data_IF_809596410086
#
_entry.id   IF_809596410086
#
_cell.length_a   1.000
_cell.length_b   1.000
_cell.length_c   1.000
_cell.angle_alpha   90.00
_cell.angle_beta   90.00
_cell.angle_gamma   90.00
#
_symmetry.space_group_name_H-M   'P 1'
#
loop_
_entity.id
_entity.type
_entity.pdbx_description
1 polymer ?
#
# COMPACT_ATOMS: atom_id res chain seq x y z
N UNK A 1 1.65 55.65 -33.25
CA UNK A 1 2.17 56.18 -34.48
C UNK A 1 3.07 57.47 -34.42
N UNK A 2 4.48 57.15 -34.82
CA UNK A 2 5.49 57.91 -35.72
C UNK A 2 6.59 57.77 -36.26
N UNK A 3 6.42 57.78 -37.43
CA UNK A 3 7.59 56.99 -38.38
C UNK A 3 8.51 58.04 -38.86
N UNK A 4 9.84 58.56 -37.67
CA UNK A 4 11.00 59.21 -38.21
C UNK A 4 11.73 58.89 -39.18
N UNK A 5 11.61 59.18 -40.31
CA UNK A 5 12.96 59.30 -41.66
C UNK A 5 13.51 60.22 -41.51
N UNK A 6 14.79 60.42 -41.69
CA UNK A 6 15.79 60.91 -42.51
C UNK A 6 16.73 61.11 -41.57
N UNK A 7 17.86 60.41 -41.60
CA UNK A 7 19.24 60.40 -42.15
C UNK A 7 19.71 60.94 -43.68
N UNK A 8 20.08 61.83 -43.80
CA UNK A 8 21.51 61.87 -44.54
C UNK A 8 23.01 62.76 -43.88
N UNK A 9 24.30 62.61 -44.41
CA UNK A 9 24.92 62.02 -45.44
C UNK A 9 26.35 61.87 -44.86
N UNK A 10 26.80 60.94 -45.45
CA UNK A 10 28.62 60.85 -45.19
C UNK A 10 29.23 61.30 -45.96
N UNK A 11 30.45 61.92 -45.28
CA UNK A 11 31.53 62.07 -46.19
C UNK A 11 32.99 61.32 -45.20
N UNK A 12 33.96 60.89 -46.14
CA UNK A 12 34.61 59.85 -46.17
C UNK A 12 36.57 60.61 -45.59
N UNK A 13 37.03 59.06 -44.78
CA UNK A 13 38.26 58.56 -44.96
C UNK A 13 39.72 59.84 -45.25
N UNK A 14 40.01 59.90 -44.36
CA UNK A 14 41.68 59.69 -43.91
C UNK A 14 42.38 58.55 -43.52
N UNK A 15 43.49 57.52 -43.56
CA UNK A 15 44.17 56.87 -43.55
C UNK A 15 45.55 56.80 -41.96
N UNK A 16 45.29 56.69 -41.29
CA UNK A 16 46.66 56.47 -40.60
C UNK A 16 46.89 54.88 -40.08
N UNK A 17 47.90 54.60 -40.32
CA UNK A 17 48.15 53.18 -40.02
C UNK A 17 49.23 52.48 -38.28
N UNK A 18 48.88 52.10 -37.76
CA UNK A 18 49.55 51.31 -36.14
C UNK A 18 48.91 50.18 -36.70
N UNK A 19 50.07 49.12 -36.70
CA UNK A 19 51.07 47.88 -35.35
C UNK A 19 49.89 47.22 -34.96
N UNK A 20 49.96 45.91 -36.17
CA UNK A 20 49.26 44.52 -35.35
C UNK A 20 49.89 44.21 -34.04
N UNK A 21 49.15 44.07 -33.23
CA UNK A 21 49.57 42.49 -31.90
C UNK A 21 48.25 41.69 -31.63
N UNK A 22 47.89 40.92 -31.16
CA UNK A 22 47.23 40.29 -30.55
C UNK A 22 46.08 40.22 -30.76
N UNK A 23 45.39 38.96 -30.92
CA UNK A 23 43.40 38.23 -31.32
C UNK A 23 43.40 38.37 -29.41
N UNK A 24 41.91 38.62 -29.56
CA UNK A 24 41.23 38.29 -27.69
C UNK A 24 39.74 38.30 -28.43
N UNK A 25 39.57 37.04 -28.60
CA UNK A 25 38.05 36.88 -28.91
C UNK A 25 37.03 37.01 -27.55
N UNK A 26 36.31 38.04 -27.34
CA UNK A 26 35.31 37.95 -26.20
C UNK A 26 34.55 37.18 -26.09
N UNK A 27 34.68 35.83 -26.46
CA UNK A 27 33.74 34.68 -26.24
C UNK A 27 33.80 33.57 -25.18
N UNK A 28 34.17 34.30 -23.94
CA UNK A 28 34.61 33.82 -22.82
C UNK A 28 34.20 34.05 -21.45
N UNK A 29 33.20 34.46 -21.35
CA UNK A 29 32.68 35.55 -19.70
C UNK A 29 30.95 35.01 -19.48
N UNK A 30 31.07 33.74 -20.17
CA UNK A 30 29.45 33.08 -20.07
C UNK A 30 29.32 31.85 -19.26
N UNK A 31 30.30 31.04 -18.35
CA UNK A 31 30.34 29.66 -18.47
C UNK A 31 30.42 29.61 -16.63
N UNK A 32 30.66 30.87 -15.74
CA UNK A 32 30.68 30.27 -14.28
C UNK A 32 29.70 30.50 -13.42
N UNK A 33 28.85 31.39 -14.08
CA UNK A 33 27.74 32.14 -12.56
C UNK A 33 26.53 31.12 -13.14
N UNK A 34 26.39 29.99 -13.98
CA UNK A 34 25.37 29.66 -14.43
C UNK A 34 25.13 28.15 -13.71
N UNK A 35 26.56 27.42 -13.17
CA UNK A 35 26.72 26.50 -12.38
C UNK A 35 26.24 26.18 -11.09
N UNK A 36 26.58 27.85 -10.76
CA UNK A 36 26.37 27.57 -9.20
C UNK A 36 25.20 27.98 -8.38
N UNK A 37 24.38 28.47 -9.40
CA UNK A 37 23.08 28.59 -9.07
C UNK A 37 22.25 27.38 -8.95
N UNK A 38 22.18 26.69 -9.85
CA UNK A 38 21.74 25.15 -9.89
C UNK A 38 21.85 24.25 -8.59
N UNK A 39 23.48 24.39 -8.57
CA UNK A 39 23.89 23.79 -6.65
C UNK A 39 23.06 24.39 -5.62
N UNK A 40 23.61 25.84 -5.33
CA UNK A 40 22.56 26.36 -4.34
C UNK A 40 21.17 26.01 -4.51
N UNK A 41 20.40 26.02 -5.47
CA UNK A 41 18.68 25.84 -5.36
C UNK A 41 18.60 24.40 -5.03
N UNK A 42 19.75 23.46 -5.28
CA UNK A 42 19.31 21.56 -4.91
C UNK A 42 19.50 21.22 -3.38
N UNK A 43 20.35 21.68 -3.20
CA UNK A 43 21.18 21.48 -1.78
C UNK A 43 19.92 21.63 -0.45
N UNK A 44 18.86 22.99 -0.52
CA UNK A 44 18.18 23.31 0.44
C UNK A 44 16.97 22.29 0.25
N UNK A 45 16.66 21.67 -0.39
CA UNK A 45 15.29 20.87 -1.49
C UNK A 45 15.78 19.57 -1.14
N UNK A 46 17.16 19.20 -1.05
CA UNK A 46 17.74 17.75 -0.69
C UNK A 46 17.56 17.75 0.49
N UNK A 47 18.09 18.53 1.17
CA UNK A 47 17.89 18.43 3.09
C UNK A 47 16.70 18.78 3.23
N UNK A 48 15.76 19.53 2.95
CA UNK A 48 14.52 19.55 3.56
C UNK A 48 13.49 17.96 3.46
N UNK A 49 14.02 17.55 2.05
CA UNK A 49 13.55 15.70 1.35
C UNK A 49 14.21 14.65 2.72
N UNK A 50 15.68 15.49 3.21
CA UNK A 50 15.48 14.48 4.05
C UNK A 50 15.44 14.15 5.62
N UNK A 51 14.41 15.11 6.16
CA UNK A 51 14.22 15.28 7.66
C UNK A 51 12.43 14.63 6.93
N UNK A 52 12.15 14.19 8.41
CA UNK A 52 10.93 13.41 8.78
C UNK A 52 9.46 14.72 8.97
N UNK A 53 8.86 14.96 8.42
CA UNK A 53 7.19 15.72 9.35
C UNK A 53 7.23 15.29 10.26
N UNK A 54 6.00 15.95 11.81
CA UNK A 54 5.44 15.39 12.07
C UNK A 54 4.91 14.63 11.77
N UNK A 55 3.92 14.38 11.04
CA UNK A 55 2.97 13.22 10.39
C UNK A 55 3.75 12.39 10.19
N UNK A 56 5.42 12.30 9.23
CA UNK A 56 5.87 11.13 8.95
C UNK A 56 6.41 10.43 10.26
N UNK A 57 6.39 11.29 11.32
CA UNK A 57 6.87 10.65 12.47
C UNK A 57 5.93 10.28 13.31
N UNK A 58 4.43 10.18 13.83
CA UNK A 58 3.73 9.84 13.94
C UNK A 58 3.03 8.33 13.12
N UNK A 59 3.15 8.66 11.94
CA UNK A 59 3.10 7.27 10.74
C UNK A 59 4.29 5.96 11.40
N UNK A 60 5.33 6.90 11.58
CA UNK A 60 6.47 6.18 11.68
C UNK A 60 6.32 5.02 13.01
N UNK A 61 5.70 6.07 14.00
CA UNK A 61 5.22 5.21 15.57
C UNK A 61 4.68 4.31 15.38
N UNK A 62 3.24 4.92 14.49
CA UNK A 62 1.93 3.66 14.03
C UNK A 62 2.78 2.21 13.09
N UNK A 63 3.58 2.10 12.43
CA UNK A 63 4.03 1.32 12.12
C UNK A 63 5.08 0.47 13.05
N UNK A 64 6.24 1.31 13.98
CA UNK A 64 6.91 1.00 14.84
C UNK A 64 8.34 0.56 13.63
N UNK A 65 8.46 1.83 12.71
CA UNK A 65 9.68 2.29 12.10
C UNK A 65 10.62 3.07 12.85
N UNK A 66 11.84 2.89 12.79
CA UNK A 66 12.43 3.82 13.14
C UNK A 66 12.73 5.40 12.20
N UNK A 67 13.68 6.78 12.95
CA UNK A 67 13.91 7.51 11.91
C UNK A 67 14.30 7.16 10.61
N UNK A 68 15.18 5.94 10.29
CA UNK A 68 15.96 5.84 9.05
C UNK A 68 15.21 4.73 8.24
N UNK A 69 14.20 4.22 8.79
CA UNK A 69 13.36 3.26 7.95
C UNK A 69 12.17 4.28 7.69
N UNK A 70 11.48 5.02 8.52
CA UNK A 70 10.88 5.58 8.03
C UNK A 70 11.37 6.60 6.70
N UNK A 71 12.30 7.62 6.97
CA UNK A 71 13.31 8.30 5.70
C UNK A 71 13.50 7.32 4.42
N UNK A 72 13.98 6.12 4.43
CA UNK A 72 13.91 5.26 3.64
C UNK A 72 12.38 4.84 2.89
N UNK A 73 11.65 4.60 3.27
CA UNK A 73 10.43 4.86 2.93
C UNK A 73 9.77 6.14 2.27
N UNK A 74 10.03 6.97 2.79
CA UNK A 74 9.87 8.31 2.35
C UNK A 74 10.59 8.60 0.89
N UNK A 75 11.94 8.03 0.87
CA UNK A 75 12.82 8.33 -0.47
C UNK A 75 12.39 7.04 -1.75
N UNK A 76 11.90 5.77 -1.18
CA UNK A 76 11.47 5.17 -2.22
C UNK A 76 10.42 5.49 -2.68
N UNK A 77 9.27 5.76 -2.15
CA UNK A 77 8.04 6.38 -2.30
C UNK A 77 7.85 7.34 -3.38
N UNK A 78 9.18 8.27 -3.04
CA UNK A 78 9.12 9.45 -4.22
C UNK A 78 10.08 9.12 -5.44
N UNK A 79 10.79 7.66 -5.36
CA UNK A 79 11.25 7.46 -6.16
C UNK A 79 10.90 6.32 -7.55
N UNK A 80 11.46 5.94 -8.41
CA UNK A 80 10.65 4.94 -9.62
C UNK A 80 9.55 4.50 -9.47
N UNK A 81 9.42 4.32 -8.87
CA UNK A 81 8.36 2.93 -8.08
C UNK A 81 7.27 4.17 -8.04
N UNK A 82 7.07 5.08 -7.79
CA UNK A 82 6.37 5.80 -7.94
C UNK A 82 5.42 6.18 -8.88
N UNK A 83 5.54 6.00 -9.98
CA UNK A 83 5.29 5.54 -11.42
C UNK A 83 4.40 4.84 -11.72
N UNK A 84 4.58 3.73 -10.81
CA UNK A 84 3.72 2.57 -10.95
C UNK A 84 2.77 1.89 -9.61
N UNK A 85 2.84 2.65 -8.39
CA UNK A 85 2.86 2.22 -7.24
C UNK A 85 0.92 2.56 -7.03
N UNK A 86 0.31 1.81 -6.24
CA UNK A 86 -0.82 2.16 -5.72
C UNK A 86 -0.66 3.18 -4.62
N UNK A 87 -1.85 4.10 -4.69
CA UNK A 87 -1.86 5.22 -4.07
C UNK A 87 -2.05 4.57 -2.22
N UNK A 88 -1.51 5.52 -1.52
CA UNK A 88 -1.38 5.17 -0.14
C UNK A 88 -1.30 3.90 0.27
N UNK A 89 -0.02 3.40 -0.62
CA UNK A 89 0.76 2.31 0.22
C UNK A 89 1.58 2.69 1.51
N UNK A 90 1.44 1.95 2.08
CA UNK A 90 2.11 1.67 3.51
C UNK A 90 3.78 1.88 3.62
N UNK A 91 4.43 2.23 4.56
CA UNK A 91 6.11 2.41 4.65
C UNK A 91 6.54 1.28 5.12
N UNK A 92 5.80 0.34 5.17
CA UNK A 92 6.19 -0.86 5.91
C UNK A 92 6.14 -1.93 4.22
N UNK A 93 5.40 -1.86 3.54
CA UNK A 93 5.12 -2.58 2.37
C UNK A 93 6.07 -1.90 1.07
N UNK A 94 5.93 -0.16 1.61
CA UNK A 94 7.60 -0.21 0.71
C UNK A 94 8.75 -0.40 0.79
N UNK A 95 8.97 -1.05 2.28
CA UNK A 95 10.16 -1.29 2.57
C UNK A 95 10.74 -2.59 2.27
N UNK A 96 9.39 -3.39 2.53
CA UNK A 96 9.11 -4.61 2.36
C UNK A 96 9.73 -5.13 0.88
N UNK A 97 8.66 -4.55 -0.36
CA UNK A 97 9.45 -4.60 -1.76
C UNK A 97 10.48 -4.33 -2.03
N UNK A 98 11.09 -3.33 -1.38
CA UNK A 98 12.39 -2.66 -1.40
C UNK A 98 13.69 -3.25 -0.37
N UNK A 99 13.09 -4.15 -0.08
CA UNK A 99 14.00 -5.52 1.07
C UNK A 99 15.61 -5.81 0.33
N UNK A 100 16.55 -5.24 0.98
CA UNK A 100 18.04 -5.68 0.29
C UNK A 100 18.51 -6.91 0.80
N UNK A 101 17.64 -7.60 1.83
CA UNK A 101 17.67 -9.38 2.29
C UNK A 101 16.12 -9.98 2.11
N UNK A 102 16.47 -11.35 2.31
CA UNK A 102 14.91 -11.67 2.67
C UNK A 102 15.32 -11.67 4.33
N UNK A 103 15.89 -11.75 4.96
CA UNK A 103 15.59 -11.00 6.90
C UNK A 103 14.67 -9.99 6.78
N UNK A 104 15.64 -8.81 5.88
CA UNK A 104 14.51 -7.10 6.13
C UNK A 104 13.55 -7.50 5.36
N UNK A 105 13.12 -8.40 4.63
CA UNK A 105 11.69 -8.40 3.59
C UNK A 105 10.99 -9.44 4.56
N UNK A 106 11.23 -10.52 5.19
CA UNK A 106 10.60 -11.00 6.13
C UNK A 106 10.10 -10.32 7.59
N UNK A 107 11.03 -9.20 8.14
CA UNK A 107 11.01 -8.16 9.14
C UNK A 107 9.64 -7.42 8.65
N UNK A 108 9.20 -6.88 7.78
CA UNK A 108 8.36 -5.92 7.41
C UNK A 108 7.36 -6.81 6.70
N UNK A 109 7.12 -8.05 6.32
CA UNK A 109 6.37 -8.58 6.07
C UNK A 109 5.41 -8.92 7.59
N UNK A 110 6.48 -9.55 8.55
CA UNK A 110 6.12 -9.64 9.71
C UNK A 110 5.19 -8.23 10.52
N UNK A 111 5.72 -7.24 10.06
CA UNK A 111 4.85 -6.02 10.65
C UNK A 111 3.66 -5.64 10.09
N UNK A 112 3.64 -5.75 9.08
CA UNK A 112 2.47 -5.99 7.91
C UNK A 112 1.15 -6.88 8.74
N UNK A 113 1.44 -7.83 8.75
CA UNK A 113 0.79 -9.18 8.93
C UNK A 113 0.33 -8.94 10.48
N UNK A 114 1.00 -8.59 11.58
CA UNK A 114 0.50 -7.86 12.58
C UNK A 114 -0.08 -7.28 12.56
N UNK A 115 -0.42 -5.93 11.76
CA UNK A 115 -1.17 -5.08 11.98
C UNK A 115 -2.37 -4.90 11.11
N UNK A 116 -2.28 -5.84 9.68
CA UNK A 116 -3.73 -6.47 9.51
C UNK A 116 -4.37 -7.41 10.22
N UNK A 117 -3.96 -8.10 10.70
CA UNK A 117 -4.24 -8.69 11.76
C UNK A 117 -5.00 -8.47 13.15
N UNK A 118 -4.36 -7.36 13.74
CA UNK A 118 -4.97 -6.24 14.88
C UNK A 118 -6.28 -5.52 14.17
N UNK A 119 -6.07 -5.50 13.08
CA UNK A 119 -7.35 -4.62 11.66
C UNK A 119 -8.70 -5.01 11.57
N UNK A 120 -8.08 -6.52 11.44
CA UNK A 120 -9.40 -7.49 11.40
C UNK A 120 -9.95 -7.81 12.57
N UNK A 121 -9.32 -7.92 13.92
CA UNK A 121 -10.14 -8.45 15.07
C UNK A 121 -10.81 -7.05 15.58
N UNK A 122 -10.54 -6.10 15.01
CA UNK A 122 -11.01 -4.56 15.40
C UNK A 122 -12.66 -4.50 14.21
N UNK A 123 -11.97 -5.12 13.55
CA UNK A 123 -13.03 -4.67 12.36
C UNK A 123 -14.85 -5.96 12.81
N UNK A 124 -14.20 -7.10 13.39
CA UNK A 124 -14.64 -8.34 13.58
C UNK A 124 -15.66 -7.66 14.70
N UNK A 125 -14.96 -7.01 15.81
CA UNK A 125 -15.24 -6.69 17.50
C UNK A 125 -16.77 -5.41 16.47
N UNK A 126 -16.15 -4.61 16.05
CA UNK A 126 -17.15 -3.37 15.03
C UNK A 126 -18.18 -4.43 15.05
N UNK A 127 -18.52 -5.37 14.12
CA UNK A 127 -19.14 -6.08 13.47
C UNK A 127 -20.26 -7.19 14.44
N UNK A 128 -19.82 -7.33 14.89
CA UNK A 128 -20.37 -7.75 15.80
C UNK A 128 -21.34 -6.42 17.02
N UNK A 129 -20.75 -5.65 17.15
CA UNK A 129 -21.85 -4.46 18.28
C UNK A 129 -23.07 -3.86 16.82
N UNK A 130 -22.50 -3.70 16.07
CA UNK A 130 -23.36 -3.19 14.65
C UNK A 130 -24.50 -4.27 14.15
N UNK A 131 -24.56 -5.24 14.63
CA UNK A 131 -24.87 -6.64 14.37
C UNK A 131 -26.50 -6.19 15.93
N UNK A 132 -25.58 -6.24 17.28
CA UNK A 132 -26.82 -5.99 18.19
C UNK A 132 -27.14 -4.93 17.90
N UNK A 133 -26.45 -3.74 17.60
CA UNK A 133 -27.20 -2.22 17.62
C UNK A 133 -28.32 -2.94 16.24
N UNK A 134 -28.54 -3.20 14.93
CA UNK A 134 -29.55 -3.90 14.52
C UNK A 134 -30.50 -4.47 14.75
N UNK A 135 -30.35 -5.49 15.50
CA UNK A 135 -31.52 -6.19 16.43
C UNK A 135 -31.98 -5.69 17.58
N UNK A 136 -31.53 -4.58 18.00
CA UNK A 136 -31.84 -3.63 18.64
C UNK A 136 -33.30 -2.54 17.77
N UNK A 137 -32.31 -1.95 16.93
CA UNK A 137 -33.51 -1.33 15.83
C UNK A 137 -34.29 -1.96 15.43
N UNK A 138 -34.51 -3.58 15.04
CA UNK A 138 -35.27 -4.18 14.12
C UNK A 138 -36.47 -4.84 15.55
N UNK A 139 -36.32 -4.42 16.98
CA UNK A 139 -37.07 -4.53 17.83
C UNK A 139 -37.59 -6.11 17.91
N UNK A 140 -36.56 -7.19 17.67
CA UNK A 140 -37.00 -8.52 17.68
C UNK A 140 -37.96 -9.22 16.42
N UNK A 141 -37.97 -8.43 15.78
CA UNK A 141 -38.48 -8.72 14.39
C UNK A 141 -37.13 -9.31 13.28
N UNK A 142 -37.14 -10.56 13.08
CA UNK A 142 -36.92 -11.12 11.93
C UNK A 142 -36.39 -10.42 10.64
N UNK A 143 -35.69 -9.99 10.13
CA UNK A 143 -35.21 -9.25 8.99
C UNK A 143 -36.01 -10.10 7.98
N UNK A 144 -35.54 -11.44 7.85
CA UNK A 144 -35.74 -12.26 7.19
C UNK A 144 -36.01 -13.16 7.84
N UNK A 145 -37.52 -13.64 7.12
CA UNK A 145 -39.05 -14.45 7.92
C UNK A 145 -38.74 -15.94 7.01
N UNK A 146 -38.69 -17.14 7.32
CA UNK A 146 -38.54 -18.54 6.96
C UNK A 146 -40.60 -19.35 7.56
N UNK A 147 -40.73 -18.34 8.02
CA UNK A 147 -42.30 -18.54 8.41
C UNK A 147 -43.12 -19.17 7.09
N UNK A 148 -43.81 -20.09 6.93
CA UNK A 148 -44.34 -20.79 5.82
C UNK A 148 -43.23 -21.04 4.79
N UNK A 149 -42.29 -21.09 4.85
CA UNK A 149 -40.93 -21.72 3.80
C UNK A 149 -41.00 -22.92 3.91
N UNK A 150 -41.29 -23.75 3.08
CA UNK A 150 -41.02 -25.03 2.12
C UNK A 150 -39.04 -25.44 2.82
N UNK A 151 -39.56 -26.93 3.02
CA UNK A 151 -37.72 -27.55 3.29
C UNK A 151 -37.10 -27.63 2.10
N UNK A 152 -35.61 -27.49 1.96
CA UNK A 152 -34.81 -27.03 1.12
C UNK A 152 -33.85 -28.46 0.82
N UNK A 153 -33.81 -29.16 -0.26
CA UNK A 153 -32.63 -30.32 -0.27
C UNK A 153 -31.13 -29.52 -0.70
N UNK A 154 -30.36 -29.22 0.46
CA UNK A 154 -28.78 -28.23 0.27
C UNK A 154 -27.81 -28.64 1.24
N UNK A 155 -26.84 -29.19 0.92
CA UNK A 155 -25.83 -29.00 1.88
C UNK A 155 -25.64 -27.97 3.11
N UNK A 156 -25.34 -28.75 4.47
CA UNK A 156 -25.88 -27.82 5.66
C UNK A 156 -24.95 -26.45 5.72
N UNK A 157 -24.09 -26.94 5.36
CA UNK A 157 -22.50 -25.91 5.26
C UNK A 157 -23.18 -24.64 3.82
N UNK A 158 -23.79 -24.43 2.95
CA UNK A 158 -24.77 -24.12 2.20
C UNK A 158 -25.65 -22.98 3.27
N UNK A 159 -26.39 -23.72 3.48
CA UNK A 159 -27.98 -23.28 4.43
C UNK A 159 -27.37 -22.50 5.50
N UNK A 160 -26.18 -22.87 6.46
CA UNK A 160 -25.77 -21.82 7.01
C UNK A 160 -25.05 -20.83 7.04
N UNK A 161 -24.61 -20.72 5.72
CA UNK A 161 -24.23 -19.33 4.97
C UNK A 161 -25.00 -18.40 4.46
N UNK A 162 -26.14 -19.12 4.40
CA UNK A 162 -27.72 -18.76 4.43
C UNK A 162 -28.30 -17.87 5.87
N UNK A 163 -28.03 -18.17 6.93
CA UNK A 163 -28.97 -18.37 7.75
C UNK A 163 -29.49 -19.22 7.94
N UNK A 164 -29.92 -20.07 7.45
CA UNK A 164 -31.00 -21.06 7.01
C UNK A 164 -31.40 -21.70 8.12
N UNK A 165 -33.01 -22.08 8.79
CA UNK A 165 -32.91 -22.89 10.18
C UNK A 165 -32.81 -24.40 9.41
N UNK A 166 -32.12 -24.93 10.22
CA UNK A 166 -31.37 -26.42 10.22
C UNK A 166 -32.66 -27.03 9.87
N UNK A 167 -33.77 -26.69 10.48
CA UNK A 167 -35.31 -27.63 9.99
C UNK A 167 -35.96 -27.61 9.41
N UNK A 168 -35.23 -26.85 8.36
CA UNK A 168 -36.07 -26.73 6.98
C UNK A 168 -34.65 -27.13 6.14
N UNK A 169 -33.78 -27.84 6.19
CA UNK A 169 -32.32 -28.11 5.24
C UNK A 169 -32.34 -29.70 5.88
N UNK A 170 -32.80 -30.53 4.50
CA UNK A 170 -32.46 -31.76 4.22
C UNK A 170 -30.80 -32.01 3.42
N UNK A 171 -30.15 -32.51 4.28
CA UNK A 171 -29.02 -33.07 3.59
C UNK A 171 -28.90 -34.19 2.19
N UNK A 172 -28.39 -33.82 1.42
CA UNK A 172 -28.46 -34.53 -0.04
C UNK A 172 -27.61 -35.81 0.36
N UNK A 173 -28.68 -37.04 0.34
CA UNK A 173 -27.48 -38.41 0.76
C UNK A 173 -27.07 -38.81 2.19
N UNK A 174 -28.08 -38.23 3.01
CA UNK A 174 -28.25 -38.57 4.40
C UNK A 174 -28.74 -39.63 4.98
N UNK A 175 -29.07 -40.78 4.17
CA UNK A 175 -29.81 -41.93 4.25
C UNK A 175 -28.85 -42.99 4.78
N UNK A 176 -28.01 -42.56 5.82
CA UNK A 176 -27.22 -43.85 6.62
C UNK A 176 -26.93 -43.24 7.85
N UNK A 177 -26.61 -44.31 8.83
CA UNK A 177 -26.59 -44.24 10.50
C UNK A 177 -25.41 -42.90 10.48
N UNK A 178 -25.91 -41.66 11.73
CA UNK A 178 -25.41 -40.62 11.94
C UNK A 178 -24.07 -40.39 11.53
N UNK A 179 -23.80 -39.72 11.41
CA UNK A 179 -22.12 -38.85 10.88
C UNK A 179 -21.29 -39.51 12.46
N UNK A 180 -21.81 -39.82 13.54
CA UNK A 180 -21.00 -40.27 15.05
C UNK A 180 -20.64 -41.56 15.23
N UNK A 181 -21.40 -42.29 14.11
CA UNK A 181 -20.96 -43.99 13.65
C UNK A 181 -19.89 -44.11 12.56
N UNK A 182 -19.59 -43.16 11.78
CA UNK A 182 -18.01 -42.89 10.73
C UNK A 182 -17.11 -42.93 11.63
N UNK A 183 -17.21 -42.70 13.23
CA UNK A 183 -15.84 -41.75 13.38
C UNK A 183 -15.67 -42.90 14.83
N UNK A 184 -16.49 -44.04 15.02
CA UNK A 184 -16.24 -44.80 15.81
C UNK A 184 -15.22 -45.53 15.67
N UNK A 185 -13.74 -45.67 16.47
CA UNK A 185 -12.58 -46.28 15.95
C UNK A 185 -13.03 -48.02 16.08
N UNK A 186 -12.24 -49.08 15.39
CA UNK A 186 -12.87 -50.28 15.22
C UNK A 186 -11.92 -50.62 16.52
N UNK A 187 -12.86 -51.02 17.62
CA UNK A 187 -12.07 -52.20 18.74
C UNK A 187 -11.32 -53.09 18.09
N UNK A 188 -10.07 -53.40 18.39
CA UNK A 188 -8.74 -54.22 18.04
C UNK A 188 -9.56 -55.44 19.12
N UNK A 189 -10.19 -56.26 18.41
CA UNK A 189 -10.29 -57.75 18.92
C UNK A 189 -9.87 -58.74 17.86
N UNK A 190 -8.51 -59.76 18.52
CA UNK A 190 -7.84 -60.57 17.81
C UNK A 190 -7.42 -61.15 19.43
N UNK A 191 -7.60 -62.33 19.69
CA UNK A 191 -7.38 -63.16 20.68
C UNK A 191 -6.34 -64.11 20.02
N UNK A 192 -5.28 -64.09 20.68
CA UNK A 192 -4.08 -64.72 19.94
C UNK A 192 -4.08 -66.27 20.56
N UNK A 193 -4.65 -66.52 20.04
CA UNK A 193 -4.60 -68.69 19.75
C UNK A 193 -3.20 -68.71 20.13
N UNK A 194 -2.91 -69.33 21.63
CA UNK A 194 -1.24 -70.03 22.05
C UNK A 194 -1.69 -71.43 21.86
N UNK A 195 -1.06 -71.86 20.67
CA UNK A 195 -0.75 -73.74 20.79
C UNK A 195 0.70 -73.97 20.68
N UNK A 196 0.73 -74.98 21.69
CA UNK A 196 1.94 -75.58 22.46
C UNK A 196 2.91 -76.41 21.78
#
# INVERSE_FOLDING_TARGET
MARVHARPRTFPLVVAATLALMSGSPWAQTRETRTQIESAQTQGAREAALKLSDSERMVAEMWGLDYGEMLRAKVLMQGPRSAFSIPNMSPVEVLGIHARSEAERQKYADKFAHAVFEDVKRTLAFGQAYQTAMERLAGGTPMVSYAGASGVVAPTGSADIGNVPRSLVTEPGATGPSSRARFATPQTSSPVQRTR
#
